data_IF_479026253025
#
_entry.id   IF_479026253025
#
_cell.length_a   1.000
_cell.length_b   1.000
_cell.length_c   1.000
_cell.angle_alpha   90.00
_cell.angle_beta   90.00
_cell.angle_gamma   90.00
#
_symmetry.space_group_name_H-M   'P 1'
#
loop_
_entity.id
_entity.type
_entity.pdbx_description
1 polymer ?
#
# COMPACT_ATOMS: atom_id res chain seq x y z
N UNK A 1 -35.70 -8.79 11.57
CA UNK A 1 -34.44 -7.95 11.65
C UNK A 1 -34.36 -7.50 10.51
N UNK A 2 -34.83 -6.62 10.09
CA UNK A 2 -34.89 -5.97 8.34
C UNK A 2 -33.03 -5.29 8.20
N UNK A 3 -32.16 -5.68 7.92
CA UNK A 3 -31.54 -5.32 7.29
C UNK A 3 -31.59 -3.89 6.51
N UNK A 4 -30.76 -2.78 7.17
CA UNK A 4 -31.07 -1.39 6.61
C UNK A 4 -30.32 -1.38 4.94
N UNK A 5 -31.05 -0.88 4.08
CA UNK A 5 -31.26 -1.46 2.73
C UNK A 5 -29.78 -0.24 2.47
N UNK A 6 -29.26 0.45 3.55
CA UNK A 6 -28.08 1.57 2.90
C UNK A 6 -26.84 1.66 3.97
N UNK A 7 -26.70 0.21 4.32
CA UNK A 7 -25.55 0.85 4.48
C UNK A 7 -24.36 1.07 3.17
N UNK A 8 -23.95 2.17 3.65
CA UNK A 8 -23.25 2.86 2.33
C UNK A 8 -21.76 1.72 2.40
N UNK A 9 -21.87 0.98 1.23
CA UNK A 9 -20.48 0.36 0.81
C UNK A 9 -19.38 1.20 0.57
N UNK A 10 -17.96 0.70 1.29
CA UNK A 10 -16.73 1.81 0.91
C UNK A 10 -16.59 1.20 -0.67
N UNK A 11 -15.60 2.44 -1.08
CA UNK A 11 -15.27 1.98 -2.67
C UNK A 11 -13.76 1.97 -2.40
N UNK A 12 -13.00 1.30 -3.33
CA UNK A 12 -11.79 0.71 -3.17
C UNK A 12 -11.39 -0.36 -4.37
N UNK A 13 -10.24 -0.96 -3.80
CA UNK A 13 -9.85 -2.28 -4.32
C UNK A 13 -9.48 -3.52 -3.48
N UNK A 14 -9.93 -4.57 -4.24
CA UNK A 14 -8.88 -6.04 -3.39
C UNK A 14 -8.09 -6.69 -3.38
N UNK A 15 -7.09 -6.53 -2.99
CA UNK A 15 -5.80 -6.86 -3.44
C UNK A 15 -4.95 -8.06 -3.16
N UNK A 16 -3.82 -8.78 -3.22
CA UNK A 16 -3.33 -10.05 -3.45
C UNK A 16 -1.76 -9.57 -3.23
N UNK A 17 -1.33 -10.06 -2.17
CA UNK A 17 0.43 -9.20 -2.08
C UNK A 17 0.68 -10.64 -1.21
N UNK A 18 2.06 -10.37 -0.98
CA UNK A 18 3.05 -10.99 0.63
C UNK A 18 2.09 -11.11 1.51
N UNK A 19 1.16 -9.48 1.70
CA UNK A 19 0.65 -9.54 2.78
C UNK A 19 -0.45 -10.34 2.90
N UNK A 20 -1.01 -11.22 2.40
CA UNK A 20 -2.45 -11.60 1.56
C UNK A 20 -3.48 -10.94 1.22
N UNK A 21 -4.47 -11.07 1.22
CA UNK A 21 -5.81 -10.31 1.03
C UNK A 21 -5.88 -9.16 1.44
N UNK A 22 -6.01 -7.87 0.84
CA UNK A 22 -6.66 -6.51 1.51
C UNK A 22 -7.16 -5.78 0.76
N UNK A 23 -7.90 -4.76 1.61
CA UNK A 23 -9.07 -3.93 0.99
C UNK A 23 -8.16 -2.56 0.78
N UNK A 24 -7.91 -1.76 -0.32
CA UNK A 24 -7.36 -0.80 -0.56
C UNK A 24 -8.44 0.75 -0.45
N UNK A 25 -8.83 1.51 0.59
CA UNK A 25 -10.16 1.89 0.52
C UNK A 25 -9.66 3.44 -1.06
N UNK A 26 -10.55 3.65 -1.69
CA UNK A 26 -10.79 4.94 -2.78
C UNK A 26 -10.51 6.09 -1.86
N UNK A 27 -10.37 5.91 -0.61
CA UNK A 27 -9.96 7.38 -0.20
C UNK A 27 -8.37 8.06 -0.57
N UNK A 28 -7.88 6.68 0.15
CA UNK A 28 -6.29 6.55 -0.63
C UNK A 28 -5.99 6.09 -2.03
N UNK A 29 -6.40 5.26 -2.58
CA UNK A 29 -6.09 4.86 -3.73
C UNK A 29 -6.65 5.67 -5.05
N UNK A 30 -4.96 6.58 -5.57
CA UNK A 30 -5.86 7.39 -6.38
C UNK A 30 -5.78 6.85 -8.05
N UNK A 31 -5.04 5.52 -8.18
CA UNK A 31 -5.07 4.95 -9.38
C UNK A 31 -4.20 3.62 -9.25
N UNK A 32 -4.84 2.86 -10.34
CA UNK A 32 -3.66 1.97 -10.76
C UNK A 32 -2.82 2.14 -12.35
N UNK A 33 -1.62 1.78 -12.23
CA UNK A 33 -1.11 2.14 -13.36
C UNK A 33 0.13 1.35 -13.02
N UNK A 34 1.22 1.83 -14.48
CA UNK A 34 2.73 1.03 -15.12
C UNK A 34 3.54 1.98 -14.70
N UNK A 35 4.59 1.63 -14.08
CA UNK A 35 5.95 2.40 -13.68
C UNK A 35 6.79 2.57 -14.84
N UNK A 36 7.56 3.56 -15.59
CA UNK A 36 8.12 3.35 -16.39
C UNK A 36 9.28 2.78 -15.89
N UNK A 37 9.58 2.79 -14.72
CA UNK A 37 10.86 2.38 -13.70
C UNK A 37 10.99 2.87 -12.53
N UNK A 38 11.78 2.30 -11.98
CA UNK A 38 12.24 2.34 -10.42
C UNK A 38 13.34 2.73 -10.21
N UNK A 39 13.56 4.14 -10.10
CA UNK A 39 15.17 4.33 -9.87
C UNK A 39 15.65 4.81 -8.15
N UNK A 40 16.51 3.38 -7.93
CA UNK A 40 16.97 2.98 -6.79
C UNK A 40 17.30 4.30 -5.59
N UNK A 41 16.88 4.94 -4.67
CA UNK A 41 17.54 5.98 -4.08
C UNK A 41 18.72 5.38 -2.89
N UNK A 42 19.75 5.59 -3.02
CA UNK A 42 21.25 5.55 -1.71
C UNK A 42 20.23 5.26 -0.64
N UNK A 43 20.71 4.73 0.16
CA UNK A 43 20.18 4.29 1.68
C UNK A 43 18.34 3.76 1.97
N UNK A 44 17.77 4.11 0.94
CA UNK A 44 16.59 2.83 0.89
C UNK A 44 16.89 1.77 1.39
N UNK A 45 15.83 1.13 2.30
CA UNK A 45 15.86 -0.31 2.54
C UNK A 45 14.30 -0.81 2.15
N UNK A 46 14.19 -2.25 1.98
CA UNK A 46 13.07 -2.99 2.14
C UNK A 46 12.10 -2.29 3.32
N UNK A 47 11.25 -2.12 3.48
CA UNK A 47 9.97 -1.89 2.11
C UNK A 47 9.93 -1.23 0.93
N UNK A 48 10.99 -0.27 1.31
CA UNK A 48 11.01 1.07 0.36
C UNK A 48 12.14 0.74 -0.34
N UNK A 49 11.77 0.49 -2.00
CA UNK A 49 12.64 0.06 -3.21
C UNK A 49 13.39 1.01 -3.92
N UNK A 50 12.99 2.43 -3.75
CA UNK A 50 13.32 3.63 -5.19
C UNK A 50 11.87 4.78 -4.79
N UNK A 51 12.28 5.27 -6.21
CA UNK A 51 11.40 6.30 -6.38
C UNK A 51 10.81 6.09 -7.51
N UNK A 52 9.91 6.59 -8.20
CA UNK A 52 9.03 6.81 -9.44
C UNK A 52 7.87 7.85 -9.71
N UNK A 53 7.97 7.64 -11.35
CA UNK A 53 7.29 8.53 -11.56
C UNK A 53 5.96 8.16 -11.89
N UNK A 54 4.84 8.48 -11.20
CA UNK A 54 3.45 7.91 -11.30
C UNK A 54 2.44 8.68 -11.50
N UNK A 55 1.89 9.24 -12.71
CA UNK A 55 0.89 9.69 -13.16
C UNK A 55 1.23 11.35 -12.97
N UNK A 56 2.25 11.27 -13.71
CA UNK A 56 3.39 12.83 -13.50
C UNK A 56 3.67 13.44 -11.88
N UNK A 57 3.35 12.66 -10.52
CA UNK A 57 3.76 12.31 -9.86
C UNK A 57 4.91 11.70 -9.26
N UNK A 58 6.04 12.35 -8.31
CA UNK A 58 6.70 11.11 -7.53
C UNK A 58 6.30 10.65 -6.36
N UNK A 59 6.27 9.17 -6.58
CA UNK A 59 6.01 8.67 -5.32
C UNK A 59 7.28 7.65 -5.20
N UNK A 60 7.13 7.70 -3.45
CA UNK A 60 8.02 6.66 -2.89
C UNK A 60 7.48 5.16 -3.66
N UNK A 61 8.38 4.67 -3.64
CA UNK A 61 7.96 2.46 -4.37
C UNK A 61 8.09 2.05 -2.97
N UNK A 62 7.18 1.24 -2.40
CA UNK A 62 6.92 0.72 -1.72
C UNK A 62 6.88 -0.78 -1.96
N UNK A 63 7.47 -1.93 -1.97
CA UNK A 63 7.24 -3.46 -2.56
C UNK A 63 6.69 -3.72 -1.03
N UNK A 64 5.31 -4.12 -1.49
CA UNK A 64 4.32 -5.21 -0.74
C UNK A 64 4.19 -6.88 -1.39
N UNK A 65 4.97 -6.92 -2.05
CA UNK A 65 5.53 -8.77 -2.49
C UNK A 65 6.27 -9.18 -3.21
N UNK A 66 6.75 -9.82 -3.68
CA UNK A 66 7.71 -10.65 -4.60
C UNK A 66 7.67 -10.88 -5.88
N UNK A 67 6.53 -10.24 -6.62
CA UNK A 67 5.87 -9.93 -8.24
C UNK A 67 7.26 -9.15 -8.75
N UNK A 68 7.85 -8.85 -9.75
CA UNK A 68 8.46 -7.85 -10.00
C UNK A 68 7.40 -7.15 -10.90
N UNK A 69 7.21 -6.65 -10.68
CA UNK A 69 5.68 -5.72 -11.29
C UNK A 69 5.76 -4.52 -11.48
N UNK A 70 5.91 -3.99 -12.81
CA UNK A 70 5.37 -2.09 -13.37
C UNK A 70 4.35 -1.96 -12.78
N UNK A 71 3.35 -2.85 -13.12
CA UNK A 71 2.17 -2.65 -12.43
C UNK A 71 1.94 -1.92 -10.77
N UNK A 72 1.70 -0.70 -10.57
CA UNK A 72 1.52 0.09 -9.15
C UNK A 72 0.20 0.32 -8.71
N UNK A 73 -0.07 0.16 -7.86
CA UNK A 73 -1.48 1.35 -7.38
C UNK A 73 -0.80 2.49 -6.38
N UNK A 74 -1.24 3.80 -6.86
CA UNK A 74 -0.73 5.00 -6.56
C UNK A 74 -1.86 5.26 -5.45
N UNK A 75 -1.31 5.93 -4.56
CA UNK A 75 -1.96 6.18 -3.27
C UNK A 75 -0.99 7.65 -2.64
N UNK A 76 -2.05 8.39 -1.73
CA UNK A 76 -2.00 9.71 -1.65
C UNK A 76 -2.10 9.54 -0.02
N UNK A 77 -1.10 9.68 0.38
CA UNK A 77 -1.01 9.37 2.09
C UNK A 77 -0.14 10.48 2.90
N UNK A 78 -0.84 11.52 3.80
CA UNK A 78 -0.35 12.43 4.28
C UNK A 78 0.35 13.81 3.55
N UNK A 79 -0.61 13.97 2.47
CA UNK A 79 0.36 15.02 1.52
C UNK A 79 1.46 14.28 0.29
N UNK A 80 2.03 12.72 0.95
CA UNK A 80 2.90 12.50 0.04
C UNK A 80 2.28 11.15 -0.96
N UNK A 81 2.87 10.95 -1.97
CA UNK A 81 2.42 9.95 -3.40
C UNK A 81 3.17 8.45 -2.80
N UNK A 82 2.75 7.49 -2.56
CA UNK A 82 3.37 6.01 -2.40
C UNK A 82 2.72 5.28 -3.77
N UNK A 83 3.91 4.74 -4.65
CA UNK A 83 3.29 3.63 -5.43
C UNK A 83 3.53 2.20 -4.98
N UNK A 84 2.48 1.25 -4.01
CA UNK A 84 2.92 0.21 -3.92
C UNK A 84 3.20 -0.96 -5.39
N UNK A 85 3.68 -1.85 -5.36
CA UNK A 85 4.24 -2.63 -6.52
C UNK A 85 4.35 -4.29 -5.89
N UNK A 86 4.40 -4.93 -6.63
CA UNK A 86 3.99 -6.54 -5.81
C UNK A 86 3.13 -6.96 -5.27
N UNK A 87 1.54 -5.72 -5.63
CA UNK A 87 0.13 -6.88 -5.56
C UNK A 87 -0.44 -6.91 -7.18
N UNK A 88 -1.15 -7.66 -6.78
CA UNK A 88 -2.50 -8.21 -7.77
C UNK A 88 -3.78 -7.33 -7.67
N UNK A 89 -4.42 -6.82 -8.47
CA UNK A 89 -5.90 -6.43 -8.57
C UNK A 89 -6.86 -7.57 -8.61
N UNK A 90 -7.51 -7.98 -7.55
CA UNK A 90 -8.13 -8.38 -7.98
C UNK A 90 -9.85 -8.39 -7.92
N UNK A 91 -10.38 -7.65 -7.40
CA UNK A 91 -11.16 -6.54 -7.74
C UNK A 91 -11.18 -4.97 -7.42
N UNK A 92 -12.44 -4.56 -8.32
CA UNK A 92 -12.50 -3.19 -7.41
C UNK A 92 -13.91 -3.11 -7.81
N UNK A 93 -14.04 -1.49 -7.03
CA UNK A 93 -15.51 -1.40 -6.68
C UNK A 93 -16.45 -0.75 -5.76
N UNK A 94 -17.92 -1.33 -5.11
CA UNK A 94 -18.23 -1.28 -3.85
C UNK A 94 -18.36 -2.28 -2.79
N UNK A 95 -17.34 -2.50 -1.83
CA UNK A 95 -18.08 -3.54 -0.80
C UNK A 95 -18.75 -3.14 0.20
N UNK A 96 -19.67 -4.13 0.70
CA UNK A 96 -20.49 -4.02 2.31
C UNK A 96 -19.02 -3.72 3.20
N UNK A 97 -19.65 -2.97 4.43
CA UNK A 97 -18.91 -2.89 5.84
C UNK A 97 -18.83 -4.03 6.44
N UNK A 98 -17.39 -4.55 6.76
CA UNK A 98 -17.63 -5.22 8.26
C UNK A 98 -18.90 -5.15 8.96
N UNK A 99 -20.07 -6.02 9.59
CA UNK A 99 -20.77 -5.67 10.86
C UNK A 99 -20.63 -5.44 12.08
N UNK A 100 -19.24 -5.31 12.10
CA UNK A 100 -18.60 -4.56 13.08
C UNK A 100 -18.12 -3.11 13.88
N UNK A 101 -18.40 -2.37 12.52
CA UNK A 101 -17.89 -1.38 12.87
C UNK A 101 -16.37 -1.37 12.17
N UNK A 102 -15.43 -2.11 12.24
CA UNK A 102 -14.19 -2.23 11.67
C UNK A 102 -13.49 -1.64 10.64
N UNK A 103 -12.38 -1.27 10.00
CA UNK A 103 -12.36 -0.86 9.19
C UNK A 103 -11.65 -1.95 7.87
N UNK A 104 -12.58 -2.66 7.74
CA UNK A 104 -12.85 -4.12 6.72
C UNK A 104 -14.35 -4.09 6.09
N UNK A 105 -13.90 -4.88 4.72
CA UNK A 105 -14.93 -5.08 4.31
C UNK A 105 -15.34 -6.73 3.76
N UNK A 106 -16.29 -6.72 2.93
CA UNK A 106 -16.71 -8.33 2.97
C UNK A 106 -16.67 -8.44 1.76
N UNK A 107 -16.14 -9.43 0.96
CA UNK A 107 -15.92 -9.76 -0.55
C UNK A 107 -15.64 -11.34 -0.19
N UNK A 108 -15.72 -12.12 -1.37
CA UNK A 108 -15.99 -13.56 -1.35
C UNK A 108 -16.72 -13.87 -0.10
N UNK A 109 -17.59 -13.61 0.90
CA UNK A 109 -17.85 -14.20 1.82
C UNK A 109 -16.63 -14.06 3.08
N UNK A 110 -15.81 -13.24 2.80
CA UNK A 110 -14.82 -13.29 3.92
C UNK A 110 -14.65 -11.97 4.45
N UNK A 111 -14.26 -11.91 5.80
CA UNK A 111 -13.78 -10.16 6.21
C UNK A 111 -12.25 -9.74 5.86
N UNK A 112 -11.85 -9.09 4.87
CA UNK A 112 -11.07 -8.16 4.15
C UNK A 112 -10.51 -6.86 5.32
N UNK A 113 -9.50 -6.98 5.48
CA UNK A 113 -8.95 -5.73 6.67
C UNK A 113 -8.51 -4.52 5.63
N UNK A 114 -8.50 -3.46 6.01
CA UNK A 114 -7.43 -2.50 4.90
C UNK A 114 -6.30 -2.44 5.31
N UNK A 115 -5.50 -2.13 4.14
CA UNK A 115 -4.36 -1.93 4.23
C UNK A 115 -3.52 -0.78 5.16
N UNK A 116 -2.98 -1.04 5.61
CA UNK A 116 -1.90 -0.91 7.00
C UNK A 116 -1.01 0.57 5.82
N UNK A 117 -1.42 1.56 5.23
CA UNK A 117 -0.42 2.24 4.45
C UNK A 117 0.43 2.96 5.09
N UNK A 118 -0.07 3.59 6.49
CA UNK A 118 0.69 4.55 7.54
C UNK A 118 1.62 3.23 7.99
N UNK A 119 1.53 2.40 8.50
CA UNK A 119 2.09 1.14 8.98
C UNK A 119 3.44 1.04 8.08
N UNK A 120 3.21 0.99 6.80
CA UNK A 120 3.88 0.10 6.08
C UNK A 120 5.02 1.73 5.89
N UNK A 121 4.61 2.82 5.90
CA UNK A 121 5.82 4.12 5.64
C UNK A 121 6.49 4.02 7.19
N UNK A 122 5.62 3.82 8.11
CA UNK A 122 6.84 4.02 9.31
C UNK A 122 7.47 2.62 9.35
N UNK A 123 6.95 1.70 8.63
CA UNK A 123 8.33 0.32 8.63
C UNK A 123 9.37 0.92 7.68
N UNK A 124 8.61 1.18 6.80
CA UNK A 124 10.05 2.09 5.74
C UNK A 124 10.50 2.77 6.59
N UNK A 125 10.32 4.15 7.31
CA UNK A 125 10.91 4.88 7.87
C UNK A 125 12.08 3.84 8.83
N UNK A 126 11.41 3.60 9.62
CA UNK A 126 12.58 2.56 11.01
C UNK A 126 13.26 2.07 10.06
N UNK A 127 13.48 1.65 9.22
CA UNK A 127 14.50 0.71 8.46
C UNK A 127 15.42 1.29 7.88
N UNK A 128 15.21 2.55 7.22
CA UNK A 128 16.20 3.51 7.33
C UNK A 128 17.04 3.80 8.39
N UNK A 129 16.33 4.66 9.19
CA UNK A 129 17.17 4.74 10.46
C UNK A 129 17.56 3.89 10.97
N UNK A 130 17.47 2.34 11.09
CA UNK A 130 18.14 1.32 11.39
C UNK A 130 19.31 1.01 10.75
N UNK A 131 19.04 1.28 9.65
CA UNK A 131 20.37 0.97 8.28
C UNK A 131 21.50 2.15 8.51
N UNK A 132 21.32 3.29 8.96
CA UNK A 132 21.91 4.71 9.21
C UNK A 132 23.10 4.63 10.07
N UNK A 133 22.20 3.80 11.40
CA UNK A 133 22.59 4.11 12.90
C UNK A 133 24.04 2.70 12.87
N UNK A 134 23.69 1.76 11.76
CA UNK A 134 24.39 0.95 12.02
C UNK A 134 26.05 1.13 10.84
N UNK A 135 25.73 2.13 10.12
CA UNK A 135 27.07 2.68 9.80
C UNK A 135 27.85 3.36 10.40
N UNK A 136 27.44 4.43 11.23
CA UNK A 136 28.17 5.19 12.36
C UNK A 136 28.96 4.54 13.13
N UNK A 137 28.34 3.21 13.61
CA UNK A 137 29.27 2.04 14.81
C UNK A 137 30.22 1.23 14.12
N UNK A 138 30.16 1.47 12.71
CA UNK A 138 31.19 0.88 11.74
C UNK A 138 32.32 1.90 11.10
N UNK A 139 32.21 3.33 12.09
CA UNK A 139 33.11 4.50 11.28
C UNK A 139 34.32 5.07 12.82
N UNK A 140 33.96 4.43 13.99
CA UNK A 140 34.60 4.58 15.05
C UNK A 140 36.20 3.53 14.89
N UNK A 141 37.55 4.15 14.37
CA UNK A 141 38.68 4.04 14.56
C UNK A 141 39.13 3.85 15.84
#
# INVERSE_FOLDING_TARGET
MSADPHSAGRGGLVIRSRLGVRFVPAEIAASVTWLAGVVPVPGLVPPAVGIAVADDRVATVISIGEEPGTEAIVCEVDGGWVALTGARVLATGRFDNASDGSDCVQWDGEVIESIDLRGLMIAAETAIWRARGMRDEGSRP
#
